data_IF_956698630306
#
_entry.id   IF_956698630306
#
_cell.length_a   1.000
_cell.length_b   1.000
_cell.length_c   1.000
_cell.angle_alpha   90.00
_cell.angle_beta   90.00
_cell.angle_gamma   90.00
#
_symmetry.space_group_name_H-M   'P 1'
#
loop_
_entity.id
_entity.type
_entity.pdbx_description
1 polymer ?
#
# COMPACT_ATOMS: atom_id res chain seq x y z
N UNK A 1 34.79 10.27 -4.89
CA UNK A 1 35.82 8.93 -5.14
C UNK A 1 35.89 8.11 -3.52
N UNK A 2 35.67 8.90 -2.51
CA UNK A 2 36.12 8.01 -1.37
C UNK A 2 34.88 6.49 -0.82
N UNK A 3 33.48 7.27 -1.35
CA UNK A 3 32.51 5.83 -1.02
C UNK A 3 32.51 4.88 -2.47
N UNK A 4 33.54 4.96 -3.52
CA UNK A 4 33.65 3.80 -4.62
C UNK A 4 35.17 3.02 -3.65
N UNK A 5 35.50 3.60 -2.95
CA UNK A 5 36.86 2.61 -2.70
C UNK A 5 36.42 2.08 -1.15
N UNK A 6 35.26 2.53 -0.21
CA UNK A 6 35.20 1.82 0.60
C UNK A 6 34.07 0.30 0.13
N UNK A 7 33.30 0.75 -0.54
CA UNK A 7 32.36 0.05 -1.33
C UNK A 7 33.37 -1.05 -1.78
N UNK A 8 34.49 -0.86 -3.09
CA UNK A 8 35.47 -1.85 -3.53
C UNK A 8 36.44 -2.43 -2.05
N UNK A 9 36.62 -2.05 -0.96
CA UNK A 9 37.33 -2.79 0.15
C UNK A 9 36.50 -3.55 0.97
N UNK A 10 35.23 -2.81 0.63
CA UNK A 10 34.05 -4.09 1.40
C UNK A 10 34.33 -5.19 0.76
N UNK A 11 33.97 -5.20 -0.82
CA UNK A 11 34.00 -6.14 -1.32
C UNK A 11 35.03 -7.25 -1.48
N UNK A 12 36.42 -6.79 -1.22
CA UNK A 12 37.15 -7.73 -1.62
C UNK A 12 37.88 -8.56 -0.88
N UNK A 13 37.44 -7.66 0.80
CA UNK A 13 36.85 -8.19 2.23
C UNK A 13 35.94 -9.48 2.11
N UNK A 14 35.25 -9.13 2.09
CA UNK A 14 33.81 -10.08 1.86
C UNK A 14 33.97 -11.68 0.62
N UNK A 15 34.88 -10.86 -0.30
CA UNK A 15 35.36 -12.12 -1.55
C UNK A 15 36.72 -12.81 -1.00
N UNK A 16 37.66 -12.42 -0.14
CA UNK A 16 38.79 -13.28 0.55
C UNK A 16 37.94 -14.04 1.74
N UNK A 17 37.01 -13.64 2.62
CA UNK A 17 36.29 -14.60 3.88
C UNK A 17 35.62 -16.03 2.96
N UNK A 18 34.51 -15.26 1.62
CA UNK A 18 34.33 -16.32 0.95
C UNK A 18 35.02 -17.31 0.55
N UNK A 19 36.20 -17.47 -0.11
CA UNK A 19 37.64 -17.93 -0.26
C UNK A 19 37.68 -18.89 0.46
N UNK A 20 38.31 -18.21 1.58
CA UNK A 20 38.68 -19.24 2.79
C UNK A 20 37.69 -19.92 3.39
N UNK A 21 36.14 -19.87 3.42
CA UNK A 21 35.26 -20.40 3.83
C UNK A 21 34.88 -21.59 2.56
N UNK A 22 35.16 -21.65 1.61
CA UNK A 22 34.83 -22.40 0.48
C UNK A 22 35.97 -23.05 0.41
N UNK A 23 37.11 -22.99 0.73
CA UNK A 23 38.72 -23.72 0.87
C UNK A 23 38.27 -24.97 2.21
N UNK A 24 37.31 -24.54 3.07
CA UNK A 24 37.32 -25.34 4.38
C UNK A 24 36.18 -26.21 4.17
N UNK A 25 35.50 -25.48 3.24
CA UNK A 25 34.27 -26.77 3.03
C UNK A 25 34.48 -28.11 1.94
N UNK A 26 35.48 -27.49 0.85
CA UNK A 26 36.15 -28.24 -0.24
C UNK A 26 36.76 -29.80 0.38
N UNK A 27 37.23 -29.60 1.69
CA UNK A 27 37.61 -31.17 2.04
C UNK A 27 37.01 -32.01 2.42
N UNK A 28 35.45 -31.71 2.81
CA UNK A 28 35.02 -32.63 2.99
C UNK A 28 33.49 -33.01 2.40
N UNK A 29 32.49 -34.24 1.77
CA UNK A 29 31.86 -34.45 1.26
C UNK A 29 30.54 -33.28 1.81
N UNK A 30 30.20 -33.73 2.97
CA UNK A 30 29.25 -33.12 3.88
C UNK A 30 29.37 -32.01 3.95
N UNK A 31 30.63 -31.24 4.10
CA UNK A 31 30.82 -29.41 4.13
C UNK A 31 30.29 -28.42 3.03
N UNK A 32 30.78 -28.94 1.81
CA UNK A 32 29.80 -29.08 0.75
C UNK A 32 28.24 -28.40 0.47
N UNK A 33 27.97 -29.63 0.71
CA UNK A 33 26.15 -29.61 1.03
C UNK A 33 26.10 -28.98 2.27
N UNK A 34 26.39 -28.77 3.15
CA UNK A 34 26.33 -28.06 4.43
C UNK A 34 26.41 -26.20 3.81
N UNK A 35 27.40 -26.00 3.03
CA UNK A 35 27.77 -24.78 2.73
C UNK A 35 26.85 -24.38 1.48
N UNK A 36 26.53 -25.05 0.31
CA UNK A 36 25.34 -25.31 -0.73
C UNK A 36 24.18 -25.14 -0.01
N UNK A 37 23.85 -25.49 0.91
CA UNK A 37 22.32 -24.98 1.48
C UNK A 37 22.36 -23.83 2.31
N UNK A 38 23.38 -23.44 3.08
CA UNK A 38 24.07 -22.19 3.63
C UNK A 38 23.50 -20.77 2.58
N UNK A 39 24.30 -21.27 1.53
CA UNK A 39 24.25 -20.40 0.52
C UNK A 39 22.75 -20.41 -0.30
N UNK A 40 21.80 -21.40 -0.40
CA UNK A 40 20.60 -20.94 -1.09
C UNK A 40 19.60 -20.74 0.57
N UNK A 41 19.99 -20.53 1.73
CA UNK A 41 19.00 -20.03 2.90
C UNK A 41 19.24 -18.39 2.65
N UNK A 42 20.67 -17.90 2.44
CA UNK A 42 20.93 -16.77 2.25
C UNK A 42 20.02 -15.51 1.20
N UNK A 43 20.03 -16.53 0.06
CA UNK A 43 19.89 -16.25 -1.35
C UNK A 43 18.47 -16.17 -0.92
N UNK A 44 17.57 -17.11 -0.77
CA UNK A 44 16.17 -17.35 -0.57
C UNK A 44 15.67 -16.66 0.50
N UNK A 45 16.63 -16.35 1.81
CA UNK A 45 16.13 -15.91 2.92
C UNK A 45 16.26 -13.96 2.76
N UNK A 46 17.29 -13.51 2.19
CA UNK A 46 17.10 -12.25 1.33
C UNK A 46 16.13 -11.86 0.59
N UNK A 47 16.04 -12.14 -0.34
CA UNK A 47 14.50 -12.34 -1.09
C UNK A 47 12.83 -12.07 0.06
N UNK A 48 13.14 -13.50 0.82
CA UNK A 48 11.71 -13.44 1.18
C UNK A 48 11.74 -12.30 2.00
N UNK A 49 12.39 -11.85 3.26
CA UNK A 49 12.56 -10.75 3.77
C UNK A 49 12.69 -9.02 2.90
N UNK A 50 13.43 -8.91 1.74
CA UNK A 50 12.80 -7.78 0.94
C UNK A 50 11.46 -7.91 0.56
N UNK A 51 10.70 -9.00 0.36
CA UNK A 51 9.52 -8.98 -0.63
C UNK A 51 8.56 -8.68 1.47
N UNK A 52 8.56 -9.17 2.50
CA UNK A 52 8.10 -8.90 3.78
C UNK A 52 8.47 -7.35 3.96
N UNK A 53 9.32 -6.57 3.28
CA UNK A 53 9.77 -5.30 3.81
C UNK A 53 8.42 -4.17 2.90
N UNK A 54 8.82 -4.43 1.61
CA UNK A 54 7.73 -4.55 0.96
C UNK A 54 6.16 -4.40 0.86
N UNK A 55 5.93 -5.42 1.31
CA UNK A 55 4.75 -6.12 1.72
C UNK A 55 4.37 -4.75 2.64
N UNK A 56 5.19 -5.34 3.78
CA UNK A 56 4.64 -4.36 4.46
C UNK A 56 4.57 -2.87 4.28
N UNK A 57 5.28 -2.02 3.74
CA UNK A 57 5.26 -0.56 2.88
C UNK A 57 3.60 -0.56 2.06
N UNK A 58 3.80 -1.23 1.68
CA UNK A 58 2.31 -1.50 0.96
C UNK A 58 1.24 -1.76 1.52
N UNK A 59 1.08 -2.78 2.45
CA UNK A 59 -0.31 -3.16 3.80
C UNK A 59 -0.37 -1.25 4.09
N UNK A 60 0.56 -0.52 4.86
CA UNK A 60 0.18 0.71 5.32
C UNK A 60 -0.16 1.57 4.52
N UNK A 61 0.04 1.29 2.93
CA UNK A 61 -0.82 2.19 1.99
C UNK A 61 -1.78 1.50 1.35
N UNK A 62 -2.58 0.49 1.57
CA UNK A 62 -3.87 -0.10 1.67
C UNK A 62 -4.79 0.05 2.40
N UNK A 63 -4.19 0.59 3.95
CA UNK A 63 -5.43 1.33 4.65
C UNK A 63 -5.69 2.21 4.30
N UNK A 64 -4.79 3.12 3.77
CA UNK A 64 -5.10 4.36 3.15
C UNK A 64 -5.98 4.41 2.61
N UNK A 65 -5.74 3.18 0.97
CA UNK A 65 -6.67 3.28 -0.07
C UNK A 65 -8.32 2.82 0.39
N UNK A 66 -8.03 1.81 1.10
CA UNK A 66 -9.36 1.52 1.90
C UNK A 66 -10.25 2.93 2.50
N UNK A 67 -9.47 3.74 3.54
CA UNK A 67 -9.92 4.94 4.28
C UNK A 67 -10.49 5.35 2.69
N UNK A 68 -9.68 6.22 1.88
CA UNK A 68 -10.10 6.91 0.72
C UNK A 68 -11.61 6.38 0.30
N UNK A 69 -11.80 5.14 -0.44
CA UNK A 69 -13.03 4.24 -0.50
C UNK A 69 -14.29 4.35 0.04
N UNK A 70 -13.79 4.43 1.75
CA UNK A 70 -15.03 4.43 2.60
C UNK A 70 -15.37 6.17 2.92
N UNK A 71 -14.40 7.05 2.80
CA UNK A 71 -14.56 8.38 2.20
C UNK A 71 -15.25 9.13 0.88
N UNK A 72 -15.17 8.26 0.12
CA UNK A 72 -15.35 8.40 -1.48
C UNK A 72 -17.29 7.74 -1.27
N UNK A 73 -17.57 6.59 -0.51
CA UNK A 73 -18.95 6.32 -0.62
C UNK A 73 -19.47 7.20 0.75
N UNK A 74 -18.94 8.19 1.93
CA UNK A 74 -19.50 9.13 2.56
C UNK A 74 -19.96 9.89 1.87
N UNK A 75 -19.07 10.46 1.09
CA UNK A 75 -19.54 11.37 0.00
C UNK A 75 -20.32 11.88 -1.27
N UNK A 76 -20.46 10.27 -1.29
CA UNK A 76 -21.91 10.32 -2.15
C UNK A 76 -23.03 10.14 -1.59
N UNK A 77 -22.70 9.52 0.01
CA UNK A 77 -24.49 10.18 0.70
C UNK A 77 -24.29 11.41 0.88
N UNK A 78 -23.46 12.49 1.14
CA UNK A 78 -23.31 13.73 1.47
C UNK A 78 -23.90 14.42 0.24
N UNK A 79 -23.67 13.90 -0.57
CA UNK A 79 -23.89 14.54 -2.29
C UNK A 79 -25.43 14.56 -2.67
N UNK A 80 -25.78 12.86 -2.04
CA UNK A 80 -27.32 12.96 -2.25
C UNK A 80 -28.24 13.82 -1.10
N UNK A 81 -27.42 14.19 -0.33
CA UNK A 81 -28.63 14.74 0.96
C UNK A 81 -28.20 16.09 0.34
N UNK A 82 -27.33 16.41 -0.42
CA UNK A 82 -27.31 17.97 -1.43
C UNK A 82 -28.42 18.01 -2.54
N UNK A 83 -28.53 17.00 -3.24
CA UNK A 83 -29.55 16.92 -4.22
C UNK A 83 -31.27 16.87 -3.57
N UNK A 84 -30.88 16.10 -2.56
CA UNK A 84 -32.64 15.84 -2.09
C UNK A 84 -32.92 17.34 -1.51
N UNK A 85 -31.86 18.22 -0.39
CA UNK A 85 -31.82 19.58 0.19
C UNK A 85 -32.47 20.60 -1.61
N UNK A 86 -31.89 20.52 -3.06
CA UNK A 86 -32.24 21.68 -3.85
C UNK A 86 -33.37 21.20 -4.50
N UNK A 87 -33.99 19.50 -4.25
CA UNK A 87 -35.06 19.29 -5.03
C UNK A 87 -36.17 19.94 -3.89
N UNK A 88 -36.30 19.89 -2.56
CA UNK A 88 -36.86 20.52 -1.64
C UNK A 88 -37.25 21.66 -2.00
N UNK A 89 -36.18 22.68 -1.73
CA UNK A 89 -35.61 24.26 -2.10
C UNK A 89 -36.92 24.73 -3.21
N UNK A 90 -36.40 23.85 -4.62
CA UNK A 90 -37.31 23.81 -5.78
C UNK A 90 -38.87 23.60 -5.67
N UNK A 91 -38.86 22.35 -5.17
CA UNK A 91 -40.49 21.81 -4.89
C UNK A 91 -40.93 23.52 -4.13
N UNK A 92 -40.94 23.84 -3.36
CA UNK A 92 -41.11 25.00 -2.15
C UNK A 92 -41.03 26.09 -3.21
N UNK A 93 -40.58 26.87 -4.04
CA UNK A 93 -40.26 27.49 -5.03
C UNK A 93 -41.37 27.39 -6.06
N UNK A 94 -41.83 26.15 -6.42
CA UNK A 94 -42.43 25.75 -7.48
C UNK A 94 -44.06 25.47 -6.78
N UNK A 95 -44.16 26.07 -5.73
CA UNK A 95 -45.19 24.96 -5.07
C UNK A 95 -45.74 23.02 -5.29
N UNK A 96 -44.85 22.62 -5.79
CA UNK A 96 -45.37 20.83 -5.85
C UNK A 96 -46.16 20.56 -4.66
N UNK A 97 -46.96 19.48 -5.13
CA UNK A 97 -48.01 18.84 -4.59
C UNK A 97 -46.84 18.01 -3.37
N UNK A 98 -45.55 17.49 -3.54
CA UNK A 98 -44.98 16.64 -2.67
C UNK A 98 -43.87 16.74 -2.32
N UNK A 99 -43.82 18.46 -1.79
CA UNK A 99 -42.84 19.06 -1.63
C UNK A 99 -42.39 18.76 0.04
N UNK A 100 -43.78 18.36 0.92
CA UNK A 100 -43.35 17.92 1.86
C UNK A 100 -42.57 16.43 2.12
N UNK A 101 -42.93 15.51 1.12
CA UNK A 101 -42.11 14.29 0.80
C UNK A 101 -40.74 14.73 0.72
N UNK A 102 -40.33 15.40 -0.32
CA UNK A 102 -38.81 15.87 -0.69
C UNK A 102 -38.23 16.48 0.35
N UNK A 103 -38.91 17.34 1.43
CA UNK A 103 -38.49 18.28 2.74
C UNK A 103 -37.89 17.58 3.65
N UNK A 104 -39.11 16.09 4.09
CA UNK A 104 -39.12 15.07 4.84
C UNK A 104 -37.72 14.18 5.05
N UNK A 105 -37.37 14.14 3.41
CA UNK A 105 -36.41 13.17 3.10
C UNK A 105 -35.12 14.07 2.89
N UNK A 106 -35.00 15.48 2.71
CA UNK A 106 -34.01 16.11 3.00
C UNK A 106 -33.66 16.45 4.32
N UNK A 107 -34.23 16.68 4.90
CA UNK A 107 -34.23 16.48 6.67
C UNK A 107 -33.37 15.52 7.02
N UNK A 108 -33.72 14.28 6.83
CA UNK A 108 -33.28 12.65 7.23
C UNK A 108 -32.04 13.07 6.70
N UNK A 109 -31.74 13.07 5.36
CA UNK A 109 -30.31 12.74 4.97
C UNK A 109 -29.21 13.82 5.43
N UNK A 110 -29.78 15.02 5.57
CA UNK A 110 -29.27 15.93 6.30
C UNK A 110 -28.69 15.84 7.50
N UNK A 111 -29.34 15.20 8.52
CA UNK A 111 -29.13 14.78 9.89
C UNK A 111 -28.13 13.50 9.92
N UNK A 112 -28.41 12.64 9.00
CA UNK A 112 -27.22 11.46 8.95
C UNK A 112 -26.04 12.08 8.12
N UNK A 113 -26.02 12.98 7.52
CA UNK A 113 -24.88 13.69 7.37
C UNK A 113 -23.94 14.54 7.75
N UNK A 114 -24.30 14.82 8.71
CA UNK A 114 -23.96 15.97 9.61
C UNK A 114 -22.87 15.93 11.04
N UNK A 115 -23.50 13.89 10.91
CA UNK A 115 -23.24 13.26 12.66
C UNK A 115 -21.90 13.93 12.85
N UNK A 116 -20.89 13.70 12.49
CA UNK A 116 -19.08 14.08 12.91
C UNK A 116 -18.84 15.44 13.31
N UNK A 117 -19.30 16.65 12.99
CA UNK A 117 -18.98 18.12 12.93
C UNK A 117 -19.43 18.73 14.16
N UNK A 118 -18.06 19.21 14.97
CA UNK A 118 -17.91 19.95 16.11
C UNK A 118 -18.53 21.39 15.83
N UNK A 119 -19.36 21.61 16.58
CA UNK A 119 -20.17 22.60 16.64
C UNK A 119 -21.25 23.28 15.80
N UNK A 120 -21.82 21.86 15.31
CA UNK A 120 -22.58 21.95 14.17
C UNK A 120 -23.91 22.54 14.73
N UNK A 121 -25.03 23.43 14.10
CA UNK A 121 -26.42 24.03 14.28
C UNK A 121 -27.31 22.96 13.57
N UNK A 122 -27.15 21.46 13.75
CA UNK A 122 -27.85 20.60 12.40
C UNK A 122 -29.41 20.55 13.04
N UNK A 123 -29.74 20.95 14.57
CA UNK A 123 -31.14 21.01 15.32
C UNK A 123 -31.40 22.36 15.19
N UNK A 124 -30.92 23.18 15.34
CA UNK A 124 -31.39 24.54 14.87
C UNK A 124 -31.60 24.79 13.08
N UNK A 125 -30.98 24.84 12.43
CA UNK A 125 -31.55 24.58 10.79
C UNK A 125 -32.58 23.77 10.66
N UNK A 126 -32.74 22.43 11.24
CA UNK A 126 -33.65 21.43 11.31
C UNK A 126 -35.36 22.72 11.51
N UNK A 127 -35.00 22.72 12.86
CA UNK A 127 -36.33 23.22 13.40
C UNK A 127 -36.64 25.03 12.71
N UNK A 128 -35.58 25.41 11.80
CA UNK A 128 -35.68 26.66 11.32
C UNK A 128 -36.26 26.25 9.94
N UNK A 129 -35.95 25.12 9.48
CA UNK A 129 -36.44 24.89 7.86
C UNK A 129 -35.40 25.61 7.27
N UNK A 130 -34.53 25.87 7.67
CA UNK A 130 -32.94 26.53 6.54
C UNK A 130 -32.14 25.94 5.77
N UNK A 131 -33.46 25.19 4.49
CA UNK A 131 -33.03 24.17 3.95
C UNK A 131 -31.82 25.25 2.96
N UNK A 132 -31.47 26.26 2.74
CA UNK A 132 -30.27 27.38 2.07
C UNK A 132 -29.05 26.90 2.76
N UNK A 133 -29.19 27.29 4.17
CA UNK A 133 -28.36 27.00 5.24
C UNK A 133 -27.59 25.88 4.91
N UNK A 134 -28.31 25.03 5.24
CA UNK A 134 -28.32 23.31 5.12
C UNK A 134 -27.33 22.77 3.83
N UNK A 135 -27.95 23.46 2.84
CA UNK A 135 -26.75 23.15 1.61
C UNK A 135 -25.73 23.95 1.59
N UNK A 136 -25.05 25.07 2.31
CA UNK A 136 -24.12 25.53 2.24
C UNK A 136 -23.15 24.71 3.53
N UNK A 137 -23.78 24.62 4.43
CA UNK A 137 -22.83 23.35 5.37
C UNK A 137 -22.66 22.13 4.86
N UNK A 138 -23.72 21.52 3.73
CA UNK A 138 -23.03 20.62 3.00
C UNK A 138 -22.24 20.89 1.87
N UNK A 139 -21.94 21.93 1.30
CA UNK A 139 -21.40 21.81 0.09
C UNK A 139 -20.21 22.51 0.38
N UNK A 140 -19.94 22.90 2.02
CA UNK A 140 -18.64 23.36 2.88
C UNK A 140 -17.83 21.94 3.01
N UNK A 141 -18.35 21.70 3.76
CA UNK A 141 -18.20 20.08 3.80
C UNK A 141 -17.34 19.06 2.83
N UNK A 142 -18.25 19.06 1.68
CA UNK A 142 -17.90 18.44 0.39
C UNK A 142 -16.76 18.92 -0.14
N UNK A 143 -16.56 20.15 0.08
CA UNK A 143 -15.01 20.66 -0.75
C UNK A 143 -13.83 21.01 0.32
N UNK A 144 -13.81 20.50 1.41
CA UNK A 144 -12.90 20.26 2.54
C UNK A 144 -12.79 18.28 2.32
N UNK A 145 -14.10 17.35 2.15
CA UNK A 145 -13.30 16.20 1.90
C UNK A 145 -12.95 16.05 0.37
N UNK A 146 -12.79 17.24 -0.73
CA UNK A 146 -12.62 17.04 -1.87
C UNK A 146 -11.09 17.20 -1.82
N UNK A 147 -10.88 18.49 -1.04
CA UNK A 147 -9.57 18.93 -0.57
C UNK A 147 -8.74 17.89 0.24
N UNK A 148 -9.02 17.21 1.41
CA UNK A 148 -8.19 16.26 1.68
C UNK A 148 -8.27 15.23 1.16
N UNK A 149 -8.87 14.60 0.02
CA UNK A 149 -8.46 13.88 -1.01
C UNK A 149 -7.75 14.28 -1.91
N UNK A 150 -7.31 15.62 -2.20
CA UNK A 150 -6.59 16.24 -3.03
C UNK A 150 -4.57 15.98 -2.27
N UNK A 151 -5.00 15.96 -1.35
CA UNK A 151 -3.82 15.85 -0.41
C UNK A 151 -3.20 14.71 0.07
N UNK A 152 -3.74 13.25 -0.54
CA UNK A 152 -3.85 11.91 -0.33
C UNK A 152 -3.49 11.45 -1.52
N UNK A 153 -2.14 11.37 -1.82
CA UNK A 153 -1.95 10.69 -3.20
C UNK A 153 -2.09 9.30 -3.48
N UNK A 154 -2.73 8.16 -4.30
CA UNK A 154 -3.48 7.35 -4.01
C UNK A 154 -2.05 5.93 -4.07
N UNK A 155 -2.14 5.37 -3.34
CA UNK A 155 -1.01 4.44 -3.46
C UNK A 155 -1.05 3.79 -4.97
N UNK A 156 0.10 3.93 -6.22
CA UNK A 156 0.51 2.95 -6.88
C UNK A 156 1.35 1.79 -6.63
N UNK A 157 0.57 0.62 -7.25
CA UNK A 157 2.04 -0.65 -6.90
C UNK A 157 2.57 -0.32 -7.60
N UNK A 158 4.07 0.04 -6.77
CA UNK A 158 5.73 0.39 -7.78
C UNK A 158 5.59 -0.97 -8.59
N UNK A 159 5.81 -0.29 -10.31
CA UNK A 159 5.65 -1.40 -10.89
C UNK A 159 7.00 -2.62 -10.64
N UNK A 160 7.72 -2.54 -10.10
CA UNK A 160 8.49 -3.49 -9.27
C UNK A 160 8.48 -4.62 -8.32
N UNK A 161 7.75 -3.97 -7.65
CA UNK A 161 6.63 -4.79 -6.67
C UNK A 161 6.32 -5.60 -7.01
N UNK A 162 4.99 -4.98 -8.04
CA UNK A 162 4.05 -5.60 -9.08
C UNK A 162 5.27 -6.95 -9.52
N UNK A 163 5.85 -6.69 -10.19
CA UNK A 163 6.78 -7.97 -10.93
C UNK A 163 7.56 -8.44 -10.09
N UNK A 164 8.01 -7.91 -8.63
CA UNK A 164 8.50 -8.99 -7.69
C UNK A 164 7.62 -9.99 -7.21
N UNK A 165 6.70 -9.76 -7.01
CA UNK A 165 5.52 -10.45 -6.18
C UNK A 165 4.94 -11.23 -7.52
N UNK A 166 4.99 -11.02 -9.01
CA UNK A 166 4.42 -12.12 -9.92
C UNK A 166 5.25 -13.44 -9.96
N UNK A 167 4.57 -14.44 -10.82
CA UNK A 167 5.03 -15.94 -10.94
C UNK A 167 6.47 -15.65 -11.61
N UNK A 168 6.24 -15.07 -12.53
CA UNK A 168 7.48 -14.45 -13.51
C UNK A 168 8.91 -14.04 -12.82
N UNK A 169 8.65 -13.14 -11.69
CA UNK A 169 9.38 -12.46 -10.72
C UNK A 169 10.06 -13.74 -10.17
N UNK A 170 9.56 -14.49 -9.31
CA UNK A 170 9.60 -15.93 -8.57
C UNK A 170 10.43 -16.67 -9.31
N UNK A 171 10.14 -16.92 -10.48
CA UNK A 171 10.43 -18.02 -11.47
C UNK A 171 12.18 -17.38 -11.57
N UNK A 172 12.21 -16.39 -11.88
CA UNK A 172 13.66 -15.42 -12.64
C UNK A 172 14.43 -15.30 -10.84
N UNK A 173 13.90 -15.40 -10.05
CA UNK A 173 14.45 -15.13 -8.57
C UNK A 173 15.11 -16.39 -8.62
N UNK A 174 14.61 -17.81 -8.33
CA UNK A 174 14.37 -18.90 -8.31
C UNK A 174 15.42 -19.51 -8.81
N UNK A 175 15.44 -19.55 -10.10
CA UNK A 175 16.52 -19.82 -11.33
C UNK A 175 17.69 -19.38 -10.82
N UNK A 176 17.81 -18.06 -10.47
CA UNK A 176 18.93 -16.79 -10.29
C UNK A 176 19.71 -18.04 -8.88
N UNK A 177 18.78 -18.08 -7.79
CA UNK A 177 19.13 -18.94 -7.05
C UNK A 177 20.09 -20.32 -6.86
N UNK A 178 19.55 -20.98 -8.04
CA UNK A 178 20.00 -22.68 -8.37
C UNK A 178 21.24 -21.98 -9.28
N UNK A 179 21.12 -21.09 -10.04
CA UNK A 179 22.72 -20.68 -10.63
C UNK A 179 23.71 -20.17 -9.63
N UNK A 180 23.30 -19.51 -8.65
CA UNK A 180 24.24 -19.25 -7.41
C UNK A 180 25.02 -21.25 -6.59
N UNK A 181 23.60 -21.33 -6.55
CA UNK A 181 24.05 -22.89 -5.62
C UNK A 181 24.72 -23.59 -6.59
N UNK A 182 24.68 -23.65 -7.53
CA UNK A 182 25.04 -24.78 -8.51
C UNK A 182 26.88 -24.45 -8.85
N UNK A 183 26.98 -22.72 -8.91
CA UNK A 183 28.29 -22.76 -8.94
C UNK A 183 28.84 -22.42 -8.00
N UNK A 184 28.38 -22.26 -6.61
CA UNK A 184 29.28 -22.61 -5.62
C UNK A 184 29.46 -24.41 -5.20
N UNK A 185 28.30 -25.21 -5.72
CA UNK A 185 28.92 -26.91 -5.74
C UNK A 185 30.32 -27.03 -6.69
N UNK A 186 30.05 -26.55 -8.16
CA UNK A 186 31.18 -26.30 -9.02
C UNK A 186 32.33 -25.96 -8.70
N UNK A 187 32.51 -24.61 -8.00
CA UNK A 187 33.93 -24.05 -7.68
C UNK A 187 34.12 -24.77 -6.38
N UNK A 188 33.18 -25.62 -5.24
CA UNK A 188 34.21 -25.90 -4.39
C UNK A 188 34.57 -27.68 -4.60
N UNK A 189 33.71 -28.42 -5.28
CA UNK A 189 33.86 -29.36 -6.50
C UNK A 189 35.06 -28.97 -7.08
N UNK A 190 35.69 -28.26 -7.79
CA UNK A 190 37.18 -27.97 -8.00
C UNK A 190 38.09 -27.62 -7.61
N UNK A 191 37.65 -27.10 -6.18
CA UNK A 191 38.93 -27.02 -4.75
C UNK A 191 39.08 -28.44 -4.42
N UNK A 192 38.12 -29.56 -4.60
CA UNK A 192 38.06 -30.59 -3.98
C UNK A 192 39.57 -31.39 -4.06
N UNK A 193 40.38 -32.04 -3.39
CA UNK A 193 41.56 -32.90 -3.53
C UNK A 193 41.43 -34.03 -4.07
N UNK A 194 42.33 -34.56 -5.39
CA UNK A 194 41.46 -35.66 -5.20
C UNK A 194 41.45 -36.92 -4.34
N UNK A 195 40.79 -37.56 -4.70
CA UNK A 195 40.73 -38.70 -3.40
C UNK A 195 41.76 -39.72 -3.94
N UNK A 196 42.41 -40.01 -2.70
CA UNK A 196 43.37 -41.08 -2.64
C UNK A 196 42.90 -42.64 -2.24
#
# INVERSE_FOLDING_TARGET
>A
MGQVKEAMDTLTEGVGLAKTIALKAAKRPWSRVTLMAAVGVLVMGSYCFYLTLLVGEFGKSTDDFFAEYLMQQQDTFDQRALDYIEICIDAQKNNDSNKDYYCQDATAFYKDAITNLPNNRVEENIRRAAYSAMKVELAAKLRASVMERAIKKRPKLNDTLKFLLSIQGLILFCTMGAFVMGGTAFYTYRLAPPER
#
